data_IF_970166587829
#
_entry.id   IF_970166587829
#
_cell.length_a   1.000
_cell.length_b   1.000
_cell.length_c   1.000
_cell.angle_alpha   90.00
_cell.angle_beta   90.00
_cell.angle_gamma   90.00
#
_symmetry.space_group_name_H-M   'P 1'
#
loop_
_entity.id
_entity.type
_entity.pdbx_description
1 polymer ?
#
# COMPACT_ATOMS: atom_id res chain seq x y z
N UNK A 1 1.19 7.55 -18.37
CA UNK A 1 -0.24 8.86 -18.00
C UNK A 1 0.49 9.78 -18.63
N UNK A 2 -0.80 10.29 -19.24
CA UNK A 2 -0.77 11.57 -19.96
C UNK A 2 -0.12 12.80 -19.33
N UNK A 3 0.46 14.21 -19.96
CA UNK A 3 1.58 14.85 -19.46
C UNK A 3 0.77 16.07 -19.67
N UNK A 4 0.94 17.39 -19.07
CA UNK A 4 0.35 18.47 -19.42
C UNK A 4 0.57 19.24 -18.61
N UNK A 5 0.59 20.66 -19.72
CA UNK A 5 1.18 22.14 -18.86
C UNK A 5 -0.08 23.11 -18.68
N UNK A 6 -1.22 23.15 -19.33
CA UNK A 6 -2.36 23.35 -19.35
C UNK A 6 -3.42 22.35 -19.27
N UNK A 7 -4.40 21.89 -18.05
CA UNK A 7 -5.85 21.21 -18.59
C UNK A 7 -6.44 22.00 -18.52
N UNK A 8 -7.27 22.50 -19.86
CA UNK A 8 -8.48 23.36 -20.21
C UNK A 8 -9.93 22.46 -19.72
N UNK A 9 -11.13 23.08 -19.90
CA UNK A 9 -12.14 22.30 -20.04
C UNK A 9 -12.45 21.16 -21.00
N UNK A 10 -12.13 21.70 -22.26
CA UNK A 10 -11.98 20.69 -23.30
C UNK A 10 -10.95 19.38 -22.80
N UNK A 11 -10.09 19.55 -22.71
CA UNK A 11 -9.01 18.43 -22.40
C UNK A 11 -9.78 17.72 -21.33
N UNK A 12 -10.01 17.94 -20.25
CA UNK A 12 -10.86 17.41 -18.89
C UNK A 12 -12.29 16.67 -19.52
N UNK A 13 -12.72 17.29 -20.49
CA UNK A 13 -13.39 16.08 -21.36
C UNK A 13 -13.56 15.18 -22.00
N UNK A 14 -11.89 15.28 -22.37
CA UNK A 14 -11.75 13.63 -23.51
C UNK A 14 -10.67 12.98 -22.51
N UNK A 15 -10.50 12.88 -21.39
CA UNK A 15 -9.91 12.25 -20.49
C UNK A 15 -10.89 11.21 -20.29
N UNK A 16 -10.24 9.58 -20.07
CA UNK A 16 -10.80 8.86 -19.76
C UNK A 16 -11.51 8.58 -17.75
N UNK A 17 -12.92 8.49 -17.45
CA UNK A 17 -12.88 8.77 -15.79
C UNK A 17 -12.28 7.91 -14.88
N UNK A 18 -11.97 8.32 -14.34
CA UNK A 18 -11.19 7.62 -12.98
C UNK A 18 -9.80 7.93 -13.68
N UNK A 19 -9.36 7.90 -14.87
CA UNK A 19 -8.27 8.06 -15.30
C UNK A 19 -6.97 9.06 -14.00
N UNK A 20 -5.55 8.97 -13.99
CA UNK A 20 -4.70 9.83 -13.57
C UNK A 20 -3.99 10.27 -15.11
N UNK A 21 -3.48 11.93 -14.12
CA UNK A 21 -2.67 12.68 -15.77
C UNK A 21 -1.73 13.31 -14.51
N UNK A 22 -1.13 13.60 -15.49
CA UNK A 22 0.23 14.61 -15.04
C UNK A 22 0.15 15.89 -15.20
N UNK A 23 0.39 16.69 -14.45
CA UNK A 23 0.28 18.08 -14.65
C UNK A 23 2.16 18.41 -14.36
N UNK A 24 2.96 19.44 -15.23
CA UNK A 24 3.77 19.57 -15.15
C UNK A 24 3.88 20.95 -13.99
N UNK A 25 5.33 20.78 -13.38
CA UNK A 25 5.67 21.81 -12.16
C UNK A 25 4.80 23.26 -12.05
N UNK A 26 4.97 23.81 -13.00
CA UNK A 26 3.96 25.21 -12.79
C UNK A 26 2.99 25.39 -13.47
N UNK A 27 2.49 23.93 -13.96
CA UNK A 27 1.17 24.02 -14.82
C UNK A 27 -0.05 24.14 -14.70
N UNK A 28 -1.10 24.73 -15.14
CA UNK A 28 -2.12 25.67 -14.79
C UNK A 28 -3.73 24.33 -15.18
N UNK A 29 -4.13 24.40 -13.80
CA UNK A 29 -6.02 23.87 -14.28
C UNK A 29 -6.90 24.64 -14.23
N UNK A 30 -7.10 25.66 -15.47
CA UNK A 30 -8.62 26.20 -15.78
C UNK A 30 -9.45 26.18 -14.55
N UNK A 31 -10.60 27.34 -14.17
CA UNK A 31 -11.54 26.96 -13.44
C UNK A 31 -12.74 26.08 -13.77
N UNK A 32 -13.16 25.90 -15.27
CA UNK A 32 -14.07 25.03 -15.36
C UNK A 32 -13.90 23.50 -15.86
N UNK A 33 -12.07 23.17 -15.93
CA UNK A 33 -11.36 22.06 -15.90
C UNK A 33 -11.24 21.35 -14.36
N UNK A 34 -11.26 22.38 -13.57
CA UNK A 34 -11.71 21.61 -12.10
C UNK A 34 -12.93 20.80 -11.81
N UNK A 35 -13.74 21.69 -12.07
CA UNK A 35 -15.30 21.02 -12.14
C UNK A 35 -15.67 19.82 -13.00
N UNK A 36 -15.31 19.69 -14.13
CA UNK A 36 -15.11 18.55 -14.98
C UNK A 36 -14.12 17.46 -14.75
N UNK A 37 -12.98 17.61 -14.30
CA UNK A 37 -12.35 17.07 -13.79
C UNK A 37 -12.66 16.24 -12.58
N UNK A 38 -13.05 16.94 -11.18
CA UNK A 38 -13.98 16.23 -10.53
C UNK A 38 -15.20 15.78 -10.52
N UNK A 39 -16.36 15.73 -11.52
CA UNK A 39 -17.64 15.11 -12.28
C UNK A 39 -16.73 13.50 -12.84
N UNK A 40 -15.61 13.43 -13.34
CA UNK A 40 -15.30 12.65 -14.23
C UNK A 40 -14.22 11.74 -13.15
N UNK A 41 -13.97 12.17 -11.81
CA UNK A 41 -12.94 11.20 -10.89
C UNK A 41 -11.58 11.09 -11.57
N UNK A 42 -11.27 12.37 -12.55
CA UNK A 42 -10.27 11.99 -12.86
C UNK A 42 -9.00 12.63 -11.93
N UNK A 43 -7.85 12.25 -11.58
CA UNK A 43 -6.73 12.64 -10.37
C UNK A 43 -5.85 13.54 -11.60
N UNK A 44 -5.54 14.76 -10.86
CA UNK A 44 -4.15 15.55 -11.70
C UNK A 44 -3.32 15.28 -10.26
N UNK A 45 -2.13 15.03 -10.85
CA UNK A 45 -0.56 14.81 -10.32
C UNK A 45 0.36 16.08 -10.66
N UNK A 46 0.29 16.75 -9.48
CA UNK A 46 1.49 17.87 -10.44
C UNK A 46 2.97 17.45 -10.02
N UNK A 47 3.72 17.86 -11.41
CA UNK A 47 5.13 17.38 -11.24
C UNK A 47 5.56 17.96 -10.45
N UNK A 48 6.00 16.96 -9.22
CA UNK A 48 7.21 17.54 -7.92
C UNK A 48 5.82 17.64 -6.71
N UNK A 49 4.80 17.28 -7.24
CA UNK A 49 3.85 17.08 -5.71
C UNK A 49 3.03 15.87 -6.19
N UNK A 50 4.02 14.53 -6.52
CA UNK A 50 3.35 13.56 -5.76
C UNK A 50 4.06 13.51 -4.30
N UNK A 51 3.40 14.27 -3.56
CA UNK A 51 3.97 15.25 -2.57
C UNK A 51 3.16 15.61 -1.58
N UNK A 52 3.30 14.79 -0.53
CA UNK A 52 3.11 14.83 0.82
C UNK A 52 1.48 14.32 0.99
N UNK A 53 0.44 15.14 0.16
CA UNK A 53 -0.70 15.13 0.48
C UNK A 53 -1.44 13.72 0.60
N UNK A 54 -1.31 13.17 -1.02
CA UNK A 54 -1.89 12.06 -1.28
C UNK A 54 -1.33 10.70 -0.34
N UNK A 55 -0.36 11.15 0.12
CA UNK A 55 0.70 10.01 1.18
C UNK A 55 0.14 9.96 2.51
N UNK A 56 -0.47 11.12 2.99
CA UNK A 56 -0.96 11.76 3.95
C UNK A 56 -2.52 11.04 4.12
N UNK A 57 -3.11 11.31 3.06
CA UNK A 57 -4.21 10.85 2.61
C UNK A 57 -4.59 9.38 3.19
N UNK A 58 -3.54 8.68 2.06
CA UNK A 58 -3.16 6.91 2.35
C UNK A 58 -2.76 6.25 3.72
N UNK A 59 -1.64 7.13 4.29
CA UNK A 59 -1.43 6.94 5.32
C UNK A 59 -2.43 7.54 6.63
N UNK A 60 -3.05 7.59 6.22
CA UNK A 60 -4.24 8.16 7.44
C UNK A 60 -5.72 7.96 7.18
N UNK A 61 -5.59 6.84 6.29
CA UNK A 61 -7.08 6.58 5.68
C UNK A 61 -7.48 5.17 7.16
N UNK A 62 -8.84 5.49 7.33
CA UNK A 62 -9.39 4.54 8.25
C UNK A 62 -9.49 2.88 7.69
N UNK A 63 -8.73 1.98 7.88
CA UNK A 63 -7.92 0.51 7.62
C UNK A 63 -9.90 0.38 7.84
N UNK A 64 -10.42 -0.09 7.01
CA UNK A 64 -11.93 -0.63 6.94
C UNK A 64 -11.90 -2.62 6.50
N UNK A 65 -11.50 -2.49 5.56
CA UNK A 65 -10.79 -3.44 4.81
C UNK A 65 -9.55 -4.16 4.97
N UNK A 66 -8.82 -5.44 4.89
CA UNK A 66 -7.73 -6.26 5.01
C UNK A 66 -8.04 -7.15 4.08
N UNK A 67 -7.07 -7.35 3.24
CA UNK A 67 -6.89 -8.61 2.25
C UNK A 67 -6.04 -9.29 3.10
N UNK A 68 -6.68 -10.49 3.19
CA UNK A 68 -5.37 -11.91 4.21
C UNK A 68 -5.11 -12.73 3.17
N UNK A 69 -3.96 -13.49 3.06
CA UNK A 69 -3.38 -14.61 2.84
C UNK A 69 -2.51 -15.49 2.84
N UNK A 70 -2.46 -16.65 2.77
CA UNK A 70 -1.16 -17.58 3.17
C UNK A 70 -0.90 -18.51 2.29
N UNK A 71 0.26 -18.84 2.45
CA UNK A 71 0.87 -19.93 1.80
C UNK A 71 0.42 -21.50 2.90
N UNK A 72 0.44 -22.74 2.42
CA UNK A 72 0.21 -23.93 3.09
C UNK A 72 0.50 -24.43 4.13
N UNK A 73 2.27 -23.61 4.43
CA UNK A 73 2.49 -23.51 6.15
C UNK A 73 1.29 -22.74 6.69
N UNK A 74 1.11 -21.12 6.37
CA UNK A 74 0.19 -20.52 7.42
C UNK A 74 -1.02 -20.46 7.52
N UNK A 75 -1.61 -21.94 7.28
CA UNK A 75 -2.97 -21.84 7.01
C UNK A 75 -3.61 -21.52 8.35
N UNK A 76 -2.98 -22.39 9.51
CA UNK A 76 -3.93 -22.15 10.61
C UNK A 76 -3.29 -20.65 11.37
N UNK A 77 -2.28 -20.13 11.37
CA UNK A 77 -2.00 -18.66 11.72
C UNK A 77 -3.07 -17.38 10.87
N UNK A 78 -3.66 -18.01 9.49
CA UNK A 78 -4.37 -17.23 8.62
C UNK A 78 -5.72 -17.50 9.08
N UNK A 79 -6.13 -18.10 10.06
CA UNK A 79 -7.26 -18.84 10.37
C UNK A 79 -7.55 -17.69 11.28
N UNK A 80 -6.61 -17.60 12.94
CA UNK A 80 -6.62 -17.25 13.24
C UNK A 80 -6.73 -15.62 13.54
N UNK A 81 -5.68 -15.11 12.20
CA UNK A 81 -5.81 -13.36 12.47
C UNK A 81 -6.84 -13.00 11.39
N UNK A 82 -7.62 -13.95 10.45
CA UNK A 82 -8.99 -13.78 10.07
C UNK A 82 -9.91 -13.96 10.57
N UNK A 83 -9.67 -14.08 12.11
CA UNK A 83 -10.75 -13.92 13.47
C UNK A 83 -10.65 -13.37 13.98
N UNK A 84 -9.75 -12.90 14.63
CA UNK A 84 -9.22 -11.33 15.33
C UNK A 84 -9.57 -10.20 14.55
N UNK A 85 -9.25 -10.42 12.95
CA UNK A 85 -9.43 -9.14 12.28
C UNK A 85 -10.99 -9.04 12.23
N UNK A 86 -11.83 -9.49 12.68
CA UNK A 86 -13.02 -9.87 12.28
C UNK A 86 -13.90 -9.38 13.43
N UNK A 87 -13.09 -9.63 14.82
CA UNK A 87 -13.68 -9.47 16.21
C UNK A 87 -13.48 -8.03 16.15
N UNK A 88 -12.40 -7.68 16.01
CA UNK A 88 -12.22 -6.09 15.42
C UNK A 88 -13.14 -4.84 14.78
N UNK A 89 -14.72 -6.27 14.39
CA UNK A 89 -15.09 -5.35 13.30
C UNK A 89 -14.90 -4.74 12.11
N UNK A 90 -13.41 -5.21 11.33
CA UNK A 90 -12.98 -5.16 9.96
C UNK A 90 -12.92 -6.21 9.39
N UNK A 91 -13.44 -5.98 7.69
CA UNK A 91 -13.91 -6.97 6.81
C UNK A 91 -12.51 -7.59 6.17
N UNK A 92 -12.53 -8.96 6.54
CA UNK A 92 -11.29 -9.67 6.57
C UNK A 92 -11.60 -10.42 5.55
N UNK A 93 -10.85 -9.99 4.02
CA UNK A 93 -11.38 -10.59 2.68
C UNK A 93 -9.89 -11.72 2.79
N UNK A 94 -10.12 -13.08 2.67
CA UNK A 94 -9.47 -13.91 2.36
C UNK A 94 -9.25 -14.31 1.13
N UNK A 95 -7.91 -14.41 0.93
CA UNK A 95 -7.55 -14.43 -1.19
C UNK A 95 -6.99 -15.61 -1.06
N UNK A 96 -6.61 -17.01 -0.21
CA UNK A 96 -6.65 -17.97 -0.12
C UNK A 96 -5.16 -18.35 0.81
N UNK A 97 -4.44 -19.34 0.74
CA UNK A 97 -4.45 -20.60 0.17
C UNK A 97 -6.16 -21.22 1.02
N UNK A 98 -6.76 -22.16 0.79
CA UNK A 98 -8.14 -22.79 1.40
C UNK A 98 -7.92 -23.93 1.70
N UNK A 99 -6.80 -24.82 1.12
CA UNK A 99 -6.39 -25.97 1.84
C UNK A 99 -4.87 -25.98 2.19
N UNK A 100 -4.61 -27.68 3.04
CA UNK A 100 -3.19 -27.52 3.31
C UNK A 100 -2.54 -28.16 1.70
N UNK A 101 -2.41 -28.22 0.63
CA UNK A 101 -1.91 -28.02 -0.61
C UNK A 101 -1.47 -27.28 -1.11
N UNK A 102 0.41 -27.76 -1.46
CA UNK A 102 1.21 -27.16 -1.71
C UNK A 102 0.66 -25.47 -2.51
N UNK A 103 1.31 -24.69 -2.09
CA UNK A 103 0.91 -23.19 -3.23
C UNK A 103 2.53 -22.70 -3.14
N UNK A 104 2.78 -21.66 -3.60
CA UNK A 104 4.01 -20.94 -3.79
C UNK A 104 3.68 -19.60 -3.28
N UNK A 105 4.12 -18.85 -2.27
CA UNK A 105 4.26 -17.83 -1.57
C UNK A 105 4.31 -16.81 -2.45
N UNK A 106 4.71 -16.73 -3.61
CA UNK A 106 5.03 -15.66 -4.30
C UNK A 106 3.63 -15.11 -5.03
N UNK A 107 2.64 -15.96 -5.32
CA UNK A 107 1.53 -15.83 -5.83
C UNK A 107 0.20 -15.40 -4.94
N UNK A 108 0.34 -16.35 -3.63
CA UNK A 108 -0.50 -15.81 -3.20
C UNK A 108 -0.11 -13.93 -2.04
N UNK A 109 1.54 -13.68 -2.10
CA UNK A 109 1.98 -12.34 -1.71
C UNK A 109 1.16 -11.54 -3.00
N UNK A 110 1.52 -11.34 -3.85
CA UNK A 110 1.02 -10.83 -5.29
C UNK A 110 -0.33 -10.43 -5.30
N UNK A 111 -1.30 -11.57 -5.14
CA UNK A 111 -2.89 -11.37 -4.44
C UNK A 111 -3.18 -10.15 -3.67
N UNK A 112 -2.88 -10.77 -2.68
CA UNK A 112 -2.80 -9.69 -1.79
C UNK A 112 -2.56 -7.89 -1.96
N UNK A 113 -1.15 -8.31 -2.42
CA UNK A 113 -0.58 -7.23 -2.28
C UNK A 113 -1.12 -6.18 -3.85
N UNK A 114 -1.68 -7.15 -4.93
CA UNK A 114 -2.29 -5.83 -5.56
C UNK A 114 -4.03 -5.33 -5.74
N UNK A 115 -3.84 -6.92 -4.63
CA UNK A 115 -5.39 -6.20 -4.22
C UNK A 115 -5.38 -4.41 -3.06
N UNK A 116 -4.90 -4.79 -2.64
CA UNK A 116 -3.74 -3.46 -1.72
C UNK A 116 -3.58 -2.06 -2.68
N UNK A 117 -2.68 -2.66 -3.42
CA UNK A 117 -2.22 -1.63 -4.69
C UNK A 117 -3.52 -0.89 -5.69
N UNK A 118 -4.36 -1.87 -5.81
CA UNK A 118 -6.12 -1.42 -6.30
C UNK A 118 -6.70 -0.23 -5.68
N UNK A 119 -6.59 -0.50 -3.92
CA UNK A 119 -7.58 -0.07 -3.05
C UNK A 119 -8.79 -0.91 -3.16
N UNK A 120 -8.87 -1.95 -3.70
CA UNK A 120 -9.66 -3.30 -3.36
C UNK A 120 -9.76 -3.53 -1.71
N UNK A 121 -8.73 -3.43 -1.08
CA UNK A 121 -8.64 -3.56 0.01
C UNK A 121 -7.64 -2.40 0.62
N UNK A 122 -8.11 -1.60 1.68
CA UNK A 122 -7.07 -0.96 2.74
C UNK A 122 -5.51 -1.19 2.87
N UNK A 123 -5.67 -2.45 3.38
CA UNK A 123 -4.14 -2.90 4.20
C UNK A 123 -4.24 -4.52 3.37
N UNK A 124 -2.91 -4.83 3.69
CA UNK A 124 -2.76 -6.42 3.23
C UNK A 124 -1.80 -7.20 4.59
N UNK A 125 -2.53 -8.70 4.74
CA UNK A 125 -1.64 -9.29 5.47
C UNK A 125 -1.44 -10.70 4.83
N UNK A 126 0.30 -11.19 4.60
CA UNK A 126 0.75 -12.20 4.06
C UNK A 126 1.18 -13.34 4.91
N UNK A 127 0.82 -14.69 4.74
CA UNK A 127 1.70 -15.35 5.93
C UNK A 127 2.47 -16.76 5.12
N UNK A 128 3.55 -17.11 5.55
CA UNK A 128 4.23 -17.89 4.62
C UNK A 128 5.17 -18.45 6.19
N UNK A 129 6.14 -19.79 6.04
CA UNK A 129 6.64 -20.52 7.52
C UNK A 129 7.41 -19.34 7.62
N UNK A 130 8.06 -18.31 7.19
CA UNK A 130 8.93 -17.35 7.67
C UNK A 130 8.57 -15.78 7.69
N UNK A 131 8.04 -15.36 6.72
CA UNK A 131 7.12 -13.82 6.39
C UNK A 131 8.09 -13.87 4.96
N UNK A 132 9.04 -14.05 4.98
CA UNK A 132 10.48 -13.08 4.21
C UNK A 132 10.14 -13.21 2.87
N UNK A 133 10.04 -14.74 2.19
CA UNK A 133 9.62 -14.56 1.00
C UNK A 133 8.35 -13.56 0.02
N UNK A 134 7.12 -14.02 1.02
CA UNK A 134 5.69 -12.96 0.92
C UNK A 134 6.53 -11.65 0.65
N UNK A 135 7.23 -11.02 1.53
CA UNK A 135 7.74 -9.51 1.99
C UNK A 135 8.37 -8.89 0.78
N UNK A 136 9.31 -9.76 0.40
CA UNK A 136 10.18 -9.73 -1.36
C UNK A 136 9.53 -9.38 -2.42
N UNK A 137 8.47 -10.75 -2.17
CA UNK A 137 7.53 -10.69 -3.26
C UNK A 137 6.57 -9.95 -3.18
N UNK A 138 6.02 -9.56 -2.34
CA UNK A 138 4.70 -7.99 -2.21
C UNK A 138 6.12 -6.96 -2.78
N UNK A 139 6.34 -6.75 -2.22
CA UNK A 139 7.60 -5.76 -2.23
C UNK A 139 7.66 -5.47 -4.29
N UNK A 140 7.49 -6.07 -4.61
CA UNK A 140 7.83 -5.67 -6.37
C UNK A 140 6.46 -5.36 -7.39
N UNK A 141 5.65 -5.09 -6.22
CA UNK A 141 4.36 -4.79 -6.83
C UNK A 141 4.14 -3.62 -6.20
N UNK A 142 3.99 -2.46 -7.77
CA UNK A 142 4.45 -0.84 -7.50
C UNK A 142 3.41 -0.33 -6.20
N UNK A 143 3.60 0.64 -5.13
CA UNK A 143 2.53 1.16 -4.29
C UNK A 143 2.71 0.25 -3.31
N UNK A 144 3.33 -1.10 -3.27
CA UNK A 144 3.50 -1.63 -2.05
C UNK A 144 4.19 -1.52 -1.72
N UNK A 145 4.58 -2.01 0.38
CA UNK A 145 5.09 -1.38 1.34
C UNK A 145 5.20 -2.89 2.35
N UNK A 146 5.84 -3.37 1.83
CA UNK A 146 6.11 -5.19 2.92
C UNK A 146 6.75 -5.14 3.85
N UNK A 147 6.26 -5.67 4.83
CA UNK A 147 7.56 -5.62 6.13
C UNK A 147 7.01 -7.45 6.52
N UNK A 148 8.06 -7.76 6.94
CA UNK A 148 8.19 -9.37 7.58
C UNK A 148 8.27 -8.78 9.20
N UNK A 149 7.43 -8.96 10.30
CA UNK A 149 7.41 -8.31 11.08
C UNK A 149 7.10 -9.65 12.19
N UNK A 150 8.15 -9.97 13.51
CA UNK A 150 7.42 -10.98 15.00
C UNK A 150 7.20 -10.29 15.77
N UNK A 151 7.14 -8.77 16.00
CA UNK A 151 7.42 -8.26 17.46
C UNK A 151 6.48 -7.07 16.73
N UNK A 152 5.37 -7.08 17.52
CA UNK A 152 4.76 -5.48 17.88
C UNK A 152 5.36 -4.34 17.78
N UNK A 153 6.42 -3.87 18.10
CA UNK A 153 7.43 -2.72 17.86
C UNK A 153 7.43 -2.35 16.48
N UNK A 154 8.29 -3.37 16.54
CA UNK A 154 8.39 -3.16 14.41
C UNK A 154 7.01 -3.58 13.98
N UNK A 155 6.42 -3.93 14.17
CA UNK A 155 5.11 -3.75 13.06
C UNK A 155 4.57 -2.59 13.65
N UNK A 156 4.73 -1.83 14.44
CA UNK A 156 4.12 -0.17 14.86
C UNK A 156 5.33 0.53 14.29
N UNK A 157 6.39 0.09 13.81
CA UNK A 157 7.51 1.18 13.59
C UNK A 157 7.78 1.07 12.01
N UNK A 158 7.13 0.09 11.81
CA UNK A 158 6.62 -0.35 9.94
C UNK A 158 6.05 0.62 9.22
N UNK A 159 4.60 0.72 10.12
CA UNK A 159 3.40 2.05 10.03
C UNK A 159 3.71 2.63 9.94
N UNK A 160 4.25 3.40 10.89
CA UNK A 160 4.44 4.89 11.44
C UNK A 160 6.30 5.76 10.39
N UNK A 161 6.60 5.11 10.45
CA UNK A 161 7.91 5.23 9.58
C UNK A 161 8.10 4.86 8.09
N UNK A 162 7.39 4.03 7.87
CA UNK A 162 7.68 3.27 6.34
C UNK A 162 5.93 3.22 5.50
N UNK A 163 5.29 3.16 6.63
CA UNK A 163 3.58 3.05 5.93
C UNK A 163 3.59 2.55 5.49
N UNK A 164 3.70 1.36 5.50
CA UNK A 164 3.77 -0.25 5.65
C UNK A 164 2.16 -0.26 5.26
N UNK A 165 1.81 -1.07 3.96
CA UNK A 165 0.43 -1.57 3.71
C UNK A 165 0.23 -2.71 3.44
N UNK A 166 1.10 -3.85 3.60
CA UNK A 166 1.21 -5.13 3.43
C UNK A 166 2.45 -5.42 4.88
N UNK A 167 1.72 -6.53 5.98
CA UNK A 167 2.21 -6.90 6.93
C UNK A 167 2.94 -8.46 6.45
N UNK A 168 3.47 -9.14 6.56
CA UNK A 168 3.87 -10.35 6.18
C UNK A 168 4.45 -11.00 8.04
N UNK A 169 3.68 -12.40 8.35
CA UNK A 169 4.48 -13.15 9.09
C UNK A 169 5.20 -14.78 8.72
N UNK A 170 5.70 -14.58 9.46
CA UNK A 170 6.14 -15.98 9.84
C UNK A 170 5.10 -17.27 10.89
N UNK A 171 4.90 -17.96 9.73
CA UNK A 171 3.62 -19.21 10.67
C UNK A 171 4.39 -19.83 11.55
N UNK A 172 6.10 -20.49 11.04
CA UNK A 172 7.13 -21.11 12.33
C UNK A 172 7.30 -20.13 13.25
N UNK A 173 7.54 -18.93 13.41
CA UNK A 173 8.10 -17.68 14.23
C UNK A 173 6.79 -17.30 14.71
N UNK A 174 6.02 -17.46 15.09
CA UNK A 174 5.15 -16.52 16.07
C UNK A 174 3.96 -17.72 16.13
N UNK A 175 2.85 -17.09 17.35
CA UNK A 175 1.97 -17.86 18.12
C UNK A 175 0.68 -17.27 17.20
N UNK A 176 -0.74 -17.84 17.57
CA UNK A 176 -1.63 -16.73 17.32
C UNK A 176 -1.91 -15.67 18.07
N UNK A 177 -1.61 -15.83 19.28
CA UNK A 177 -1.37 -14.24 20.51
C UNK A 177 -0.20 -13.47 19.85
N UNK A 178 1.02 -14.24 19.19
CA UNK A 178 2.13 -13.02 19.23
C UNK A 178 1.26 -12.25 17.77
N UNK A 179 1.15 -12.91 16.61
CA UNK A 179 0.56 -12.80 15.56
C UNK A 179 -0.69 -11.63 16.11
N UNK A 180 -1.85 -12.19 16.62
CA UNK A 180 -2.86 -10.62 16.94
C UNK A 180 -2.67 -9.34 17.59
N UNK A 181 -1.03 -9.67 18.04
CA UNK A 181 0.11 -8.58 18.88
C UNK A 181 0.44 -7.62 18.17
N UNK A 182 1.23 -7.99 17.31
CA UNK A 182 1.97 -7.60 15.56
C UNK A 182 0.65 -6.79 15.09
N UNK A 183 0.01 -7.86 14.87
CA UNK A 183 -1.35 -6.84 13.63
C UNK A 183 -1.78 -6.14 14.44
N UNK A 184 -2.31 -6.07 15.60
CA UNK A 184 -2.84 -4.89 16.56
C UNK A 184 -1.91 -3.70 16.61
N UNK A 185 -0.72 -3.54 16.15
CA UNK A 185 0.50 -2.62 16.75
C UNK A 185 0.35 -1.89 15.93
N UNK A 186 0.32 -3.05 14.30
CA UNK A 186 0.45 -2.53 13.09
C UNK A 186 -1.10 -1.69 12.41
N UNK A 187 -1.95 -2.27 12.65
CA UNK A 187 -2.81 -1.49 12.23
C UNK A 187 -3.69 -0.04 13.27
N UNK A 188 -3.35 -0.20 14.59
CA UNK A 188 -3.25 0.92 15.32
C UNK A 188 -2.26 2.14 15.25
N UNK A 189 -1.25 1.98 14.78
CA UNK A 189 -0.42 2.70 14.05
C UNK A 189 -0.88 3.58 12.73
N UNK A 190 -0.26 5.02 13.14
CA UNK A 190 -0.37 6.10 12.41
C UNK A 190 -0.04 6.75 11.91
N UNK A 191 0.73 7.25 10.67
CA UNK A 191 1.90 7.65 9.98
C UNK A 191 1.50 9.43 9.87
N UNK A 192 1.76 9.99 10.48
CA UNK A 192 2.13 11.62 10.62
C UNK A 192 3.03 12.54 10.83
N UNK A 193 4.42 11.87 11.01
CA UNK A 193 5.97 12.92 11.35
C UNK A 193 6.10 13.39 9.75
N UNK A 194 6.30 14.57 9.30
CA UNK A 194 6.52 14.59 8.28
C UNK A 194 8.20 14.20 7.78
N UNK A 195 9.06 13.93 8.35
CA UNK A 195 10.37 13.02 8.02
C UNK A 195 10.20 11.93 7.41
N UNK A 196 9.49 11.00 8.01
CA UNK A 196 8.84 9.76 7.50
C UNK A 196 8.05 9.98 6.26
N UNK A 197 7.18 10.52 6.14
CA UNK A 197 6.54 10.88 4.52
C UNK A 197 7.25 11.17 3.67
N UNK A 198 8.20 12.32 3.74
CA UNK A 198 9.24 12.44 2.88
C UNK A 198 10.39 11.46 2.60
N UNK A 199 10.11 10.46 3.61
CA UNK A 199 11.10 9.52 3.22
C UNK A 199 10.28 8.47 2.55
N UNK A 200 9.35 8.06 2.75
CA UNK A 200 8.04 7.02 1.90
C UNK A 200 8.32 7.69 0.14
N UNK A 201 7.93 9.11 0.37
CA UNK A 201 8.01 9.74 -0.90
C UNK A 201 9.37 9.50 -2.17
N UNK A 202 10.56 8.76 -1.21
CA UNK A 202 11.69 8.74 -2.03
C UNK A 202 11.57 7.29 -2.27
N UNK A 203 11.29 6.33 -1.97
CA UNK A 203 11.34 4.85 -1.56
C UNK A 203 9.85 4.82 -2.58
N UNK A 204 9.22 5.63 -2.58
CA UNK A 204 7.61 5.44 -3.82
C UNK A 204 8.64 6.12 -5.38
N UNK A 205 9.58 6.72 -5.19
CA UNK A 205 10.60 7.02 -6.33
C UNK A 205 11.24 6.12 -6.97
N UNK A 206 11.71 5.20 -6.03
CA UNK A 206 12.56 4.21 -6.56
C UNK A 206 11.77 2.48 -7.20
N UNK A 207 10.43 3.10 -7.44
CA UNK A 207 9.82 2.03 -7.99
C UNK A 207 9.21 2.72 -9.77
N UNK A 208 10.08 3.89 -10.09
CA UNK A 208 9.90 3.99 -11.27
C UNK A 208 10.96 3.49 -12.39
N UNK A 209 11.45 3.32 -12.70
CA UNK A 209 12.46 2.92 -13.94
C UNK A 209 13.20 4.36 -14.67
N UNK A 210 14.66 4.49 -14.11
CA UNK A 210 14.81 5.73 -14.72
C UNK A 210 15.17 6.71 -13.94
N UNK A 211 14.84 7.26 -12.18
CA UNK A 211 14.70 8.08 -11.62
C UNK A 211 16.11 8.64 -11.15
N UNK A 212 16.94 7.36 -11.32
CA UNK A 212 18.23 7.66 -10.89
C UNK A 212 19.36 8.74 -11.65
N UNK A 213 19.03 10.00 -11.19
CA UNK A 213 19.47 10.86 -12.19
C UNK A 213 19.03 12.18 -11.76
N UNK A 214 19.13 12.94 -10.80
CA UNK A 214 19.28 14.33 -10.38
C UNK A 214 19.00 14.26 -8.50
N UNK A 215 20.85 14.50 -8.20
CA UNK A 215 20.44 14.93 -6.45
C UNK A 215 21.33 14.02 -5.70
N UNK A 216 22.79 13.71 -6.04
CA UNK A 216 24.06 13.83 -5.19
C UNK A 216 24.01 15.06 -5.44
N UNK A 217 23.80 15.78 -3.91
CA UNK A 217 24.15 17.65 -3.84
C UNK A 217 25.17 16.54 -2.85
N UNK A 218 26.63 17.00 -3.32
CA UNK A 218 28.04 16.63 -2.48
C UNK A 218 27.89 18.12 -1.48
N UNK A 219 27.84 17.91 -0.28
CA UNK A 219 29.23 17.81 0.45
C UNK A 219 29.19 17.22 2.17
#
# INVERSE_FOLDING_TARGET
MKRFEIITEEVARDLEPGSTVELTRDGQVTPLARDTLSARRVTVVRQGELGADELTRAATREIRVVAVGADHTGLDLKREVLAHLRSRGLTARDLGTHSSDRVDYPDVAADVARAVARGDADAGVVIDGAGVGSAVAANKITGIRAVMATEPLVARYAREHVGVNVLTLGATLVDARRAAEVVDAWLSAAMGEARYLRRVAKIQRLEQPGAAGSGRSGR
#
